data_IF_343727210138
#
_entry.id   IF_343727210138
#
_cell.length_a   1.000
_cell.length_b   1.000
_cell.length_c   1.000
_cell.angle_alpha   90.00
_cell.angle_beta   90.00
_cell.angle_gamma   90.00
#
_symmetry.space_group_name_H-M   'P 1'
#
loop_
_entity.id
_entity.type
_entity.pdbx_description
1 polymer ?
#
# COMPACT_ATOMS: atom_id res chain seq x y z
N UNK A 1 -3.26 -23.98 -18.65
CA UNK A 1 -4.14 -23.09 -19.05
C UNK A 1 -4.91 -22.02 -18.19
N UNK A 2 -5.39 -23.27 -17.10
CA UNK A 2 -6.30 -22.27 -16.17
C UNK A 2 -6.39 -21.61 -15.05
N UNK A 3 -4.70 -21.69 -15.06
CA UNK A 3 -4.21 -21.00 -13.73
C UNK A 3 -4.02 -19.64 -14.56
N UNK A 4 -3.70 -19.40 -15.85
CA UNK A 4 -2.93 -18.31 -16.73
C UNK A 4 -4.87 -17.84 -17.00
N UNK A 5 -5.79 -18.11 -16.76
CA UNK A 5 -6.97 -17.59 -17.40
C UNK A 5 -7.97 -16.97 -16.05
N UNK A 6 -6.98 -17.76 -14.66
CA UNK A 6 -7.79 -17.21 -13.36
C UNK A 6 -7.14 -15.99 -13.16
N UNK A 7 -5.50 -15.71 -13.01
CA UNK A 7 -4.52 -14.64 -12.95
C UNK A 7 -5.02 -13.47 -13.82
N UNK A 8 -5.37 -13.38 -15.33
CA UNK A 8 -5.74 -13.15 -16.12
C UNK A 8 -7.30 -11.97 -15.94
N UNK A 9 -8.07 -12.86 -15.14
CA UNK A 9 -9.24 -12.36 -14.60
C UNK A 9 -9.34 -12.11 -13.25
N UNK A 10 -8.26 -11.89 -12.57
CA UNK A 10 -8.33 -11.38 -10.83
C UNK A 10 -7.49 -10.02 -11.32
N UNK A 11 -6.74 -10.28 -12.66
CA UNK A 11 -5.86 -8.59 -12.32
C UNK A 11 -6.97 -7.85 -13.01
N UNK A 12 -7.88 -8.07 -14.10
CA UNK A 12 -8.16 -7.17 -15.07
C UNK A 12 -9.50 -6.88 -13.52
N UNK A 13 -10.02 -7.71 -13.14
CA UNK A 13 -11.24 -7.44 -11.85
C UNK A 13 -10.66 -6.10 -10.64
N UNK A 14 -9.09 -6.24 -10.47
CA UNK A 14 -8.20 -5.79 -9.23
C UNK A 14 -8.40 -3.91 -9.87
N UNK A 15 -7.77 -4.39 -11.51
CA UNK A 15 -7.78 -2.97 -12.43
C UNK A 15 -9.09 -1.97 -12.55
N UNK A 16 -9.88 -2.90 -12.61
CA UNK A 16 -11.98 -2.56 -12.99
C UNK A 16 -12.08 -1.59 -11.23
N UNK A 17 -11.54 -2.35 -9.96
CA UNK A 17 -12.16 -1.58 -8.76
C UNK A 17 -11.22 -0.59 -8.29
N UNK A 18 -9.98 -0.35 -8.94
CA UNK A 18 -9.01 0.71 -8.27
C UNK A 18 -9.46 1.94 -9.17
N UNK A 19 -9.91 1.52 -10.15
CA UNK A 19 -10.27 2.75 -11.36
C UNK A 19 -11.46 3.61 -11.13
N UNK A 20 -12.22 2.97 -10.28
CA UNK A 20 -13.75 3.64 -9.34
C UNK A 20 -13.28 4.85 -8.34
N UNK A 21 -12.11 4.59 -7.32
CA UNK A 21 -11.69 5.04 -6.34
C UNK A 21 -10.97 6.50 -6.81
N UNK A 22 -10.19 6.04 -7.95
CA UNK A 22 -9.10 6.71 -8.98
C UNK A 22 -10.08 8.34 -9.57
N UNK A 23 -11.02 7.43 -9.62
CA UNK A 23 -12.33 8.55 -10.76
C UNK A 23 -13.12 9.31 -9.36
N UNK A 24 -13.19 8.92 -8.42
CA UNK A 24 -14.06 9.88 -7.24
C UNK A 24 -13.20 10.55 -6.88
N UNK A 25 -11.83 10.08 -6.40
CA UNK A 25 -11.14 11.00 -5.97
C UNK A 25 -10.89 12.37 -6.91
N UNK A 26 -10.51 12.19 -8.10
CA UNK A 26 -10.24 12.58 -9.13
C UNK A 26 -11.41 13.83 -8.99
N UNK A 27 -13.06 13.76 -8.90
CA UNK A 27 -14.04 14.60 -9.22
C UNK A 27 -13.92 14.65 -7.97
N UNK A 28 -13.82 14.45 -6.30
CA UNK A 28 -13.47 15.20 -5.12
C UNK A 28 -12.62 16.26 -5.50
N UNK A 29 -11.50 16.56 -6.27
CA UNK A 29 -10.71 17.09 -6.35
C UNK A 29 -10.95 18.36 -7.05
N UNK A 30 -11.70 17.87 -8.33
CA UNK A 30 -12.48 18.79 -9.35
C UNK A 30 -13.42 19.80 -8.51
N UNK A 31 -14.18 19.35 -8.02
CA UNK A 31 -15.89 19.62 -7.16
C UNK A 31 -16.27 19.55 -5.59
N UNK A 32 -15.23 19.14 -5.01
CA UNK A 32 -15.46 19.62 -3.88
C UNK A 32 -14.50 20.75 -2.98
N UNK A 33 -15.02 21.69 -2.68
CA UNK A 33 -13.95 22.85 -2.09
C UNK A 33 -13.41 22.64 -1.23
N UNK A 34 -13.83 21.64 -0.33
CA UNK A 34 -12.70 21.26 0.81
C UNK A 34 -11.56 20.43 0.13
N UNK A 35 -11.64 19.23 -0.92
CA UNK A 35 -10.72 18.26 -1.29
C UNK A 35 -9.85 19.51 -2.01
N UNK A 36 -10.43 20.58 -2.76
CA UNK A 36 -9.25 21.00 -3.88
C UNK A 36 -8.75 22.15 -3.23
N UNK A 37 -8.84 22.41 -1.48
CA UNK A 37 -8.12 22.89 -1.12
C UNK A 37 -7.27 22.65 -0.14
N UNK A 38 -6.43 21.37 0.24
CA UNK A 38 -6.04 20.39 0.62
C UNK A 38 -4.61 20.47 0.08
N UNK A 39 -3.81 20.28 1.03
CA UNK A 39 -2.51 20.08 0.10
C UNK A 39 -1.36 18.89 1.34
N UNK A 40 -0.53 18.28 1.07
CA UNK A 40 -0.01 17.43 2.05
C UNK A 40 0.29 17.69 3.35
N UNK A 41 0.65 18.61 3.60
CA UNK A 41 0.62 19.81 4.94
C UNK A 41 -0.69 19.68 5.74
N UNK A 42 -1.85 19.82 5.19
CA UNK A 42 -2.95 20.15 5.47
C UNK A 42 -3.88 19.02 5.54
N UNK A 43 -3.46 18.16 5.12
CA UNK A 43 -3.68 16.44 5.47
C UNK A 43 -3.17 15.52 6.58
N UNK A 44 -1.92 16.79 7.06
CA UNK A 44 -1.17 15.79 8.45
C UNK A 44 -2.07 14.97 9.26
N UNK A 45 -2.69 16.46 9.37
CA UNK A 45 -3.81 15.98 11.07
C UNK A 45 -4.68 14.74 10.84
N UNK A 46 -4.87 14.75 9.47
CA UNK A 46 -6.12 13.71 9.14
C UNK A 46 -5.69 12.07 9.66
N UNK A 47 -4.21 12.24 8.55
CA UNK A 47 -3.49 11.21 8.21
C UNK A 47 -3.16 9.87 9.27
N UNK A 48 -3.33 11.07 10.75
CA UNK A 48 -2.71 10.66 12.32
C UNK A 48 -4.19 10.17 12.74
N UNK A 49 -5.00 10.72 12.56
CA UNK A 49 -6.24 10.66 13.26
C UNK A 49 -6.59 9.25 12.31
N UNK A 50 -7.07 8.94 11.26
CA UNK A 50 -7.25 7.84 10.96
C UNK A 50 -6.27 6.91 11.32
N UNK A 51 -5.08 6.98 11.14
CA UNK A 51 -3.92 5.85 11.92
C UNK A 51 -4.22 5.97 13.76
N UNK A 52 -4.90 6.51 14.35
CA UNK A 52 -5.17 6.35 15.18
C UNK A 52 -6.88 5.44 15.55
N UNK A 53 -7.69 6.24 15.27
CA UNK A 53 -8.71 5.09 14.84
C UNK A 53 -8.97 3.55 14.59
N UNK A 54 -7.92 3.54 13.51
CA UNK A 54 -7.51 2.00 12.77
C UNK A 54 -7.19 1.31 14.63
N UNK A 55 -5.68 2.21 14.90
CA UNK A 55 -5.38 1.43 16.20
C UNK A 55 -6.87 0.95 17.18
N UNK A 56 -7.52 2.22 17.61
CA UNK A 56 -8.61 1.99 17.83
C UNK A 56 -9.64 0.33 18.22
N UNK A 57 -10.27 0.63 17.15
CA UNK A 57 -10.69 -0.30 16.38
C UNK A 57 -10.15 -1.84 16.19
N UNK A 58 -8.64 -1.35 16.02
CA UNK A 58 -7.93 -3.16 16.19
C UNK A 58 -8.19 -3.55 17.30
N UNK A 59 -8.32 -3.00 18.62
CA UNK A 59 -7.83 -2.95 20.16
C UNK A 59 -9.39 -3.78 20.18
N UNK A 60 -10.62 -2.76 19.88
CA UNK A 60 -11.77 -3.17 20.20
C UNK A 60 -12.60 -4.83 19.86
N UNK A 61 -12.15 -4.99 18.13
CA UNK A 61 -11.84 -6.29 17.86
C UNK A 61 -11.17 -7.61 18.39
N UNK A 62 -10.11 -7.14 18.93
CA UNK A 62 -9.41 -7.90 19.89
C UNK A 62 -9.84 -8.54 21.47
N UNK A 63 -10.46 -7.18 21.52
CA UNK A 63 -11.31 -7.74 23.18
C UNK A 63 -12.40 -8.00 22.73
N UNK A 64 -13.23 -8.26 21.71
CA UNK A 64 -14.56 -8.62 21.84
C UNK A 64 -14.72 -8.59 20.24
N UNK A 65 -14.73 -9.80 19.51
CA UNK A 65 -14.13 -10.40 17.82
C UNK A 65 -15.62 -10.57 17.43
N UNK A 66 -16.18 -9.25 16.70
CA UNK A 66 -17.54 -9.30 16.84
C UNK A 66 -17.90 -9.00 15.16
N UNK A 67 -18.84 -9.18 14.43
CA UNK A 67 -19.26 -8.63 12.79
C UNK A 67 -19.21 -7.52 12.92
N UNK A 68 -19.42 -6.37 14.23
CA UNK A 68 -19.64 -4.98 14.40
C UNK A 68 -18.76 -4.25 14.12
N UNK A 69 -17.49 -5.20 15.38
CA UNK A 69 -16.33 -4.45 15.30
C UNK A 69 -15.25 -4.98 14.58
N UNK A 70 -15.59 -5.81 13.38
CA UNK A 70 -15.26 -6.17 11.90
C UNK A 70 -15.38 -5.66 11.09
N UNK A 71 -16.66 -4.77 11.20
CA UNK A 71 -17.20 -4.08 10.58
C UNK A 71 -16.04 -2.81 10.62
N UNK A 72 -15.95 -2.26 11.82
CA UNK A 72 -15.39 -0.88 12.29
C UNK A 72 -14.02 -0.92 11.88
N UNK A 73 -13.01 -1.91 11.95
CA UNK A 73 -11.49 -2.18 11.24
C UNK A 73 -12.22 -2.07 9.67
N UNK A 74 -12.52 -2.20 9.23
CA UNK A 74 -12.75 -2.05 7.62
C UNK A 74 -12.84 -0.43 6.94
N UNK A 75 -13.97 -0.02 8.36
CA UNK A 75 -14.10 1.02 7.65
C UNK A 75 -12.34 1.74 7.70
N UNK A 76 -11.77 1.77 9.22
CA UNK A 76 -10.89 2.79 9.19
C UNK A 76 -10.01 2.06 8.06
N UNK A 77 -9.63 0.71 7.87
CA UNK A 77 -8.55 0.31 6.86
C UNK A 77 -9.06 1.19 5.41
N UNK A 78 -9.92 1.26 5.39
CA UNK A 78 -10.74 2.13 4.12
C UNK A 78 -10.10 3.48 4.07
N UNK A 79 -10.17 4.34 5.40
CA UNK A 79 -10.00 5.73 5.73
C UNK A 79 -8.52 6.10 5.70
N UNK A 80 -7.99 5.52 6.34
CA UNK A 80 -6.18 5.20 6.40
C UNK A 80 -5.85 5.03 4.40
N UNK A 81 -6.67 4.27 3.77
CA UNK A 81 -6.11 3.94 2.36
C UNK A 81 -6.75 5.08 1.57
N UNK A 82 -7.87 5.76 2.23
CA UNK A 82 -8.17 7.24 1.48
C UNK A 82 -7.32 8.18 1.67
N UNK A 83 -6.45 8.36 2.43
CA UNK A 83 -5.39 9.29 2.90
C UNK A 83 -4.17 8.56 1.77
N UNK A 84 -4.10 7.50 1.53
CA UNK A 84 -3.00 7.22 0.47
C UNK A 84 -3.37 7.44 -0.92
N UNK A 85 -4.74 7.47 -1.22
CA UNK A 85 -5.20 8.08 -2.26
C UNK A 85 -5.01 9.12 -2.35
N UNK A 86 -5.31 10.23 -1.23
CA UNK A 86 -5.55 12.02 -1.55
C UNK A 86 -3.97 12.23 -1.65
N UNK A 87 -3.19 11.70 -1.03
CA UNK A 87 -1.58 12.02 -1.22
C UNK A 87 -1.26 11.52 -2.24
N UNK A 88 -1.49 10.26 -3.13
CA UNK A 88 -1.28 10.13 -4.32
C UNK A 88 -1.76 10.97 -5.39
N UNK A 89 -3.09 11.59 -5.37
CA UNK A 89 -3.68 12.61 -6.27
C UNK A 89 -2.99 13.87 -6.38
N UNK A 90 -3.11 14.26 -5.32
CA UNK A 90 -2.14 15.91 -5.12
C UNK A 90 -0.47 15.59 -5.73
N UNK A 91 -0.10 14.08 -5.80
CA UNK A 91 1.70 13.82 -6.16
C UNK A 91 1.34 14.30 -8.02
N UNK A 92 -0.03 13.44 -8.20
CA UNK A 92 -0.12 13.22 -9.59
C UNK A 92 -0.58 14.70 -10.53
N UNK A 93 -1.53 15.73 -9.73
CA UNK A 93 -1.85 17.12 -9.79
C UNK A 93 -0.51 17.72 -10.14
N UNK A 94 0.68 17.90 -8.89
CA UNK A 94 1.72 18.14 -9.07
C UNK A 94 2.65 18.11 -10.24
N UNK A 95 2.88 16.70 -10.55
CA UNK A 95 3.40 16.15 -11.95
C UNK A 95 2.99 16.21 -13.22
N UNK A 96 2.13 17.07 -13.37
CA UNK A 96 0.94 17.33 -14.49
C UNK A 96 0.70 15.66 -14.92
N UNK A 97 0.48 14.90 -14.68
CA UNK A 97 0.61 13.40 -14.70
C UNK A 97 -1.32 12.90 -14.31
N UNK A 98 -2.10 12.16 -15.24
CA UNK A 98 -3.36 11.21 -15.05
C UNK A 98 -3.21 10.89 -13.82
N UNK A 99 -4.53 11.20 -12.37
CA UNK A 99 -4.64 10.39 -11.72
C UNK A 99 -4.61 9.05 -11.90
N UNK A 100 -4.33 8.49 -10.71
CA UNK A 100 -3.76 6.76 -10.66
C UNK A 100 -2.64 6.29 -10.85
N UNK A 101 -1.86 7.71 -11.70
CA UNK A 101 -0.81 7.04 -11.72
C UNK A 101 0.77 7.35 -10.48
N UNK A 102 0.41 7.75 -9.80
CA UNK A 102 1.44 7.76 -8.51
C UNK A 102 0.99 6.47 -7.65
N UNK A 103 -0.43 6.45 -7.51
CA UNK A 103 -1.08 4.86 -6.81
C UNK A 103 -0.64 3.64 -7.70
N UNK A 104 -0.53 3.79 -8.85
CA UNK A 104 0.11 2.89 -9.46
C UNK A 104 1.21 2.11 -9.35
N UNK A 105 2.34 3.48 -9.58
CA UNK A 105 3.38 3.07 -8.51
C UNK A 105 3.88 2.95 -7.34
N UNK A 106 3.11 2.96 -6.32
CA UNK A 106 3.22 2.78 -4.62
C UNK A 106 2.57 1.12 -4.92
N UNK A 107 1.45 0.95 -5.69
CA UNK A 107 1.02 -0.67 -6.12
C UNK A 107 2.38 -1.48 -6.36
N UNK A 108 2.79 -0.92 -7.61
CA UNK A 108 3.85 -1.82 -8.11
C UNK A 108 5.13 -1.78 -7.41
N UNK A 109 5.51 -0.63 -6.39
CA UNK A 109 6.52 -0.61 -5.45
C UNK A 109 6.71 -1.77 -3.92
N UNK A 110 5.29 -1.52 -3.49
CA UNK A 110 4.79 -2.37 -2.69
C UNK A 110 4.38 -4.31 -3.44
N UNK A 111 4.31 -4.38 -4.01
CA UNK A 111 4.22 -5.51 -4.75
C UNK A 111 5.93 -6.21 -4.96
N UNK A 112 6.99 -5.20 -5.70
CA UNK A 112 8.07 -5.90 -5.84
C UNK A 112 8.74 -5.89 -4.11
N UNK A 113 8.11 -5.22 -3.39
CA UNK A 113 9.02 -5.02 -2.18
C UNK A 113 8.53 -6.60 -1.83
N UNK A 114 7.14 -6.66 -1.49
CA UNK A 114 6.60 -7.85 -0.67
C UNK A 114 7.25 -9.17 -1.21
N UNK A 115 7.48 -9.54 -2.68
CA UNK A 115 7.87 -10.90 -3.22
C UNK A 115 9.81 -10.49 -3.27
N UNK A 116 10.39 -9.30 -2.95
CA UNK A 116 11.73 -9.05 -2.76
C UNK A 116 12.06 -9.54 -1.33
N UNK A 117 11.09 -9.31 -0.23
CA UNK A 117 11.26 -8.99 0.84
C UNK A 117 10.64 -10.57 1.89
N UNK A 118 10.36 -11.68 1.04
CA UNK A 118 10.37 -12.72 1.14
C UNK A 118 10.29 -14.00 0.38
N UNK A 119 11.30 -14.16 0.16
CA UNK A 119 12.51 -15.03 -0.50
C UNK A 119 11.59 -16.62 -0.18
N UNK A 120 11.58 -16.66 0.98
CA UNK A 120 11.32 -18.13 1.29
C UNK A 120 9.43 -18.71 1.18
N UNK A 121 8.65 -17.11 0.76
CA UNK A 121 6.90 -17.24 0.65
C UNK A 121 7.18 -17.52 -0.85
N UNK A 122 7.99 -17.10 -1.89
CA UNK A 122 7.82 -16.32 -3.18
C UNK A 122 8.81 -17.59 -3.65
N UNK A 123 9.91 -17.73 -3.58
CA UNK A 123 11.08 -18.31 -4.25
C UNK A 123 11.18 -19.81 -4.54
N UNK A 124 11.60 -20.66 -5.24
CA UNK A 124 11.73 -21.98 -5.72
C UNK A 124 11.77 -23.00 -4.61
N UNK A 125 11.89 -22.89 -4.14
CA UNK A 125 11.01 -23.91 -2.59
C UNK A 125 10.22 -23.36 -1.80
N UNK A 126 9.31 -22.64 -2.40
CA UNK A 126 7.86 -21.97 -1.34
C UNK A 126 6.85 -23.17 -2.50
N UNK A 127 7.42 -23.69 -3.48
CA UNK A 127 6.02 -24.59 -4.04
C UNK A 127 5.52 -25.48 -3.76
N UNK A 128 6.44 -26.32 -2.62
CA UNK A 128 5.83 -27.21 -1.82
C UNK A 128 4.75 -27.23 -0.60
N UNK A 129 4.23 -26.06 -0.49
CA UNK A 129 3.45 -25.40 0.43
C UNK A 129 3.77 -25.66 2.18
N UNK A 130 5.13 -26.15 1.95
CA UNK A 130 6.28 -25.86 3.44
C UNK A 130 6.38 -24.64 3.60
N UNK A 131 5.77 -24.12 5.33
CA UNK A 131 5.89 -22.77 5.89
C UNK A 131 7.52 -23.12 6.32
N UNK A 132 8.29 -22.00 5.85
CA UNK A 132 9.53 -21.86 6.11
C UNK A 132 9.36 -21.78 8.15
N UNK A 133 11.01 -22.28 9.10
CA UNK A 133 10.76 -21.92 10.17
C UNK A 133 10.88 -20.63 10.36
N UNK A 134 10.25 -20.20 11.96
CA UNK A 134 10.60 -18.65 12.16
C UNK A 134 12.55 -18.44 12.20
N UNK A 135 13.16 -19.18 12.62
CA UNK A 135 14.54 -19.06 12.22
C UNK A 135 14.68 -18.97 10.94
N UNK A 136 14.74 -19.37 9.83
CA UNK A 136 15.23 -19.22 8.80
C UNK A 136 14.34 -17.90 7.61
N UNK A 137 13.46 -17.41 8.28
CA UNK A 137 12.62 -16.29 8.22
C UNK A 137 13.39 -14.97 8.57
N UNK A 138 13.71 -15.15 9.63
CA UNK A 138 14.86 -13.77 10.71
C UNK A 138 16.14 -13.86 9.83
N UNK A 139 16.51 -14.67 9.70
CA UNK A 139 18.07 -14.88 9.00
C UNK A 139 17.88 -14.53 7.88
N UNK A 140 16.76 -14.65 6.69
CA UNK A 140 16.60 -13.88 5.85
C UNK A 140 16.46 -12.65 5.69
N UNK A 141 15.70 -12.14 6.19
CA UNK A 141 15.21 -11.04 6.80
C UNK A 141 15.97 -10.20 7.17
N UNK A 142 16.85 -10.48 8.19
CA UNK A 142 18.36 -9.97 8.21
C UNK A 142 19.28 -9.87 7.52
N UNK A 143 19.48 -10.65 6.41
CA UNK A 143 20.22 -10.70 4.96
C UNK A 143 19.82 -9.65 4.31
N UNK A 144 18.62 -9.55 3.93
CA UNK A 144 17.57 -8.78 3.16
C UNK A 144 17.86 -7.05 3.72
N UNK A 145 17.52 -7.04 4.81
CA UNK A 145 17.63 -5.60 5.33
C UNK A 145 19.26 -5.24 5.38
N UNK A 146 19.84 -5.49 5.35
CA UNK A 146 21.29 -5.45 5.43
C UNK A 146 21.85 -4.88 3.94
N UNK A 147 21.33 -5.59 3.16
CA UNK A 147 21.54 -5.53 1.80
C UNK A 147 20.50 -4.02 0.61
N UNK A 148 19.48 -4.07 1.82
CA UNK A 148 18.65 -2.78 1.47
C UNK A 148 19.29 -1.63 1.97
N UNK A 149 20.00 -1.40 3.01
CA UNK A 149 20.68 -0.40 3.68
C UNK A 149 21.68 -0.12 2.88
N UNK A 150 22.55 -1.14 2.18
CA UNK A 150 24.09 -0.97 1.55
C UNK A 150 23.56 0.26 -0.08
N UNK A 151 22.11 -0.67 -0.57
CA UNK A 151 22.06 0.28 -1.58
C UNK A 151 21.84 1.04 -1.79
N UNK A 152 20.74 1.68 -0.56
CA UNK A 152 20.26 2.83 -0.56
C UNK A 152 21.46 3.90 -0.19
N UNK A 153 22.49 3.63 0.84
CA UNK A 153 23.54 4.89 0.91
C UNK A 153 24.59 4.48 -0.37
N UNK A 154 24.61 3.11 -1.39
CA UNK A 154 25.10 3.71 -2.35
C UNK A 154 24.41 4.61 -3.55
N UNK A 155 23.27 4.29 -3.10
CA UNK A 155 22.48 5.60 -4.30
C UNK A 155 21.93 6.94 -3.79
N UNK A 156 21.91 7.49 -2.39
CA UNK A 156 22.06 8.51 -1.96
C UNK A 156 23.63 9.43 -2.17
N UNK A 157 24.98 8.08 -2.31
CA UNK A 157 25.87 9.12 -2.76
C UNK A 157 26.27 9.23 -3.96
N UNK A 158 25.53 8.51 -4.98
CA UNK A 158 25.62 9.09 -6.23
C UNK A 158 24.49 10.27 -6.41
N UNK A 159 23.83 10.63 -6.18
CA UNK A 159 23.01 12.14 -6.21
C UNK A 159 23.36 13.27 -5.12
N UNK A 160 24.85 12.82 -4.45
CA UNK A 160 25.35 13.84 -3.65
C UNK A 160 26.14 14.35 -4.37
N UNK A 161 26.92 13.24 -5.63
CA UNK A 161 28.09 13.44 -6.47
C UNK A 161 27.67 13.88 -8.21
N UNK A 162 26.52 14.39 -7.76
CA UNK A 162 25.66 15.06 -9.43
C UNK A 162 25.76 16.46 -9.20
#
# INVERSE_FOLDING_TARGET
MEKQNMSVRHSHMSEARTAGVIEAMATLRRRCPWSSRQDHGSLEKYAREETEELIEALDDYRGDPSPHHRSAVVDELGDVFYQVLFHSALLDESGSVPYGHTLGMIVDGLEAKLVRRHPLAFGEGAADGQMASLEDVEREYRRIKTDEKQQAAEEQQKDTNQ
#
